data_IF_944730014402
#
_entry.id   IF_944730014402
#
_cell.length_a   1.000
_cell.length_b   1.000
_cell.length_c   1.000
_cell.angle_alpha   90.00
_cell.angle_beta   90.00
_cell.angle_gamma   90.00
#
_symmetry.space_group_name_H-M   'P 1'
#
loop_
_entity.id
_entity.type
_entity.pdbx_description
1 polymer ?
#
# COMPACT_ATOMS: atom_id res chain seq x y z
N UNK A 1 6.48 -26.52 13.31
CA UNK A 1 6.05 -25.21 13.40
C UNK A 1 5.27 -23.92 12.78
N UNK A 2 6.19 -24.10 11.47
CA UNK A 2 5.27 -23.63 10.78
C UNK A 2 4.21 -23.87 9.68
N UNK A 3 4.23 -25.26 9.59
CA UNK A 3 3.08 -26.25 9.05
C UNK A 3 2.32 -26.39 10.51
N UNK A 4 2.51 -25.96 11.71
CA UNK A 4 1.39 -26.10 12.95
C UNK A 4 0.76 -25.00 13.24
N UNK A 5 1.32 -23.57 12.32
CA UNK A 5 0.43 -22.38 12.44
C UNK A 5 -0.09 -22.49 11.68
N UNK A 6 0.24 -22.88 9.91
CA UNK A 6 -0.98 -23.36 8.84
C UNK A 6 -1.62 -24.39 8.66
N UNK A 7 -1.16 -25.07 9.42
CA UNK A 7 -1.87 -26.39 9.28
C UNK A 7 -3.34 -26.07 10.65
N UNK A 8 -2.75 -25.72 11.62
CA UNK A 8 -4.30 -25.49 12.78
C UNK A 8 -5.37 -24.24 11.82
N UNK A 9 -5.07 -23.68 10.96
CA UNK A 9 -6.66 -23.00 9.55
C UNK A 9 -6.55 -23.76 8.99
N UNK A 10 -6.54 -25.31 8.73
CA UNK A 10 -7.38 -25.88 7.83
C UNK A 10 -8.88 -25.99 7.80
N UNK A 11 -9.58 -25.47 9.33
CA UNK A 11 -10.85 -25.89 8.85
C UNK A 11 -11.52 -24.52 8.64
N UNK A 12 -10.71 -23.45 8.31
CA UNK A 12 -11.32 -22.31 7.36
C UNK A 12 -11.29 -22.38 5.41
N UNK A 13 -10.78 -23.53 5.23
CA UNK A 13 -10.15 -24.40 3.82
C UNK A 13 -9.49 -23.50 3.28
N UNK A 14 -8.40 -22.11 3.78
CA UNK A 14 -7.36 -21.60 3.09
C UNK A 14 -6.59 -21.86 3.41
N UNK A 15 -6.09 -22.53 4.65
CA UNK A 15 -4.90 -22.75 5.32
C UNK A 15 -4.16 -24.16 4.33
N UNK A 16 -4.66 -24.89 3.25
CA UNK A 16 -4.00 -25.82 2.39
C UNK A 16 -2.99 -25.26 1.03
N UNK A 17 -3.85 -23.89 0.82
CA UNK A 17 -3.43 -23.25 -0.13
C UNK A 17 -2.08 -22.23 0.50
N UNK A 18 -2.13 -21.63 1.47
CA UNK A 18 -1.25 -20.69 2.17
C UNK A 18 0.23 -21.89 2.68
N UNK A 19 0.05 -23.17 2.47
CA UNK A 19 1.23 -23.78 3.22
C UNK A 19 1.36 -24.31 1.51
N UNK A 20 1.07 -24.46 0.87
CA UNK A 20 1.49 -24.51 -0.28
C UNK A 20 2.47 -23.68 -1.34
N UNK A 21 2.07 -22.35 -0.93
CA UNK A 21 2.75 -21.09 -1.41
C UNK A 21 3.94 -21.00 -0.60
N UNK A 22 4.26 -21.28 0.71
CA UNK A 22 5.34 -20.51 1.56
C UNK A 22 6.38 -22.06 1.78
N UNK A 23 5.88 -23.42 1.32
CA UNK A 23 6.66 -24.50 0.84
C UNK A 23 7.45 -23.96 -0.07
N UNK A 24 7.42 -23.26 -0.74
CA UNK A 24 8.02 -22.78 -2.13
C UNK A 24 9.36 -21.73 -2.32
N UNK A 25 9.95 -21.21 -0.80
CA UNK A 25 10.52 -20.18 -0.41
C UNK A 25 11.42 -21.03 0.08
N UNK A 26 12.76 -20.33 0.41
CA UNK A 26 14.13 -20.79 0.35
C UNK A 26 14.35 -21.18 1.82
N UNK A 27 15.22 -22.08 2.66
CA UNK A 27 15.17 -22.55 4.09
C UNK A 27 15.34 -21.34 4.58
N UNK A 28 16.44 -20.41 3.96
CA UNK A 28 16.85 -18.97 4.74
C UNK A 28 15.64 -18.28 5.32
N UNK A 29 14.35 -17.93 4.53
CA UNK A 29 12.92 -17.24 4.75
C UNK A 29 11.88 -18.38 5.67
N UNK A 30 12.31 -19.44 5.17
CA UNK A 30 11.58 -20.28 6.18
C UNK A 30 12.23 -19.71 7.92
N UNK A 31 13.36 -20.06 7.95
CA UNK A 31 13.52 -20.38 9.12
C UNK A 31 13.50 -18.56 10.31
N UNK A 32 13.63 -18.02 9.13
CA UNK A 32 13.23 -16.12 9.56
C UNK A 32 11.83 -15.99 9.70
N UNK A 33 11.23 -16.30 9.03
CA UNK A 33 9.38 -16.29 8.82
C UNK A 33 9.36 -17.13 10.48
N UNK A 34 9.56 -18.16 10.72
CA UNK A 34 9.24 -18.98 11.87
C UNK A 34 9.36 -17.95 13.07
N UNK A 35 10.75 -17.19 13.36
CA UNK A 35 11.39 -16.51 14.39
C UNK A 35 10.24 -15.37 14.32
N UNK A 36 9.27 -14.95 13.07
CA UNK A 36 8.91 -13.83 13.26
C UNK A 36 7.38 -13.84 13.41
N UNK A 37 6.77 -15.71 13.17
CA UNK A 37 6.02 -16.32 13.84
C UNK A 37 6.05 -16.28 15.32
N UNK A 38 6.83 -16.43 15.66
CA UNK A 38 6.99 -16.56 17.07
C UNK A 38 7.34 -15.37 17.93
N UNK A 39 7.97 -14.50 17.47
CA UNK A 39 8.01 -13.22 18.01
C UNK A 39 6.71 -12.20 18.25
N UNK A 40 5.94 -12.59 16.42
CA UNK A 40 4.79 -11.46 16.89
C UNK A 40 3.47 -12.40 17.55
N UNK A 41 3.41 -13.33 17.88
CA UNK A 41 2.65 -14.21 18.81
C UNK A 41 2.82 -13.80 20.05
N UNK A 42 3.97 -13.70 20.81
CA UNK A 42 4.44 -12.94 22.20
C UNK A 42 3.31 -11.47 22.21
N UNK A 43 2.77 -10.82 21.07
CA UNK A 43 2.23 -10.13 20.97
C UNK A 43 0.48 -10.02 20.26
N UNK A 44 0.32 -11.22 20.28
CA UNK A 44 -0.63 -10.93 19.47
C UNK A 44 -1.41 -10.62 17.79
N UNK A 45 0.16 -10.29 17.37
CA UNK A 45 -0.27 -10.11 15.83
C UNK A 45 0.48 -10.39 14.60
N UNK A 46 0.13 -11.94 15.33
CA UNK A 46 0.78 -13.05 13.85
C UNK A 46 -0.43 -13.04 13.22
N UNK A 47 -1.50 -12.50 13.29
CA UNK A 47 -2.74 -12.46 12.72
C UNK A 47 -2.26 -12.25 11.30
N UNK A 48 -1.65 -11.23 10.85
CA UNK A 48 -1.08 -10.45 9.53
C UNK A 48 -0.34 -11.42 8.72
N UNK A 49 0.14 -12.53 8.85
CA UNK A 49 0.69 -13.77 8.60
C UNK A 49 -0.05 -14.56 8.00
N UNK A 50 -1.09 -15.03 8.28
CA UNK A 50 -2.54 -15.70 7.70
C UNK A 50 -2.66 -15.85 6.42
N UNK A 51 -2.44 -14.93 6.13
CA UNK A 51 -2.96 -14.61 4.21
C UNK A 51 -1.29 -14.81 3.58
N UNK A 52 -0.45 -15.60 2.98
CA UNK A 52 0.82 -15.72 2.23
C UNK A 52 0.28 -14.87 0.95
N UNK A 53 -0.62 -14.77 0.36
CA UNK A 53 -1.03 -14.79 -0.84
C UNK A 53 -0.44 -12.55 -0.80
N UNK A 54 -0.75 -12.42 0.22
CA UNK A 54 -0.13 -11.25 0.57
C UNK A 54 1.20 -10.43 0.40
N UNK A 55 2.03 -11.72 0.66
CA UNK A 55 3.42 -11.14 0.55
C UNK A 55 4.10 -10.59 -0.56
N UNK A 56 4.90 -10.03 -0.26
CA UNK A 56 5.72 -9.05 -1.40
C UNK A 56 6.97 -9.10 -1.63
N UNK A 57 7.61 -9.90 -2.62
CA UNK A 57 9.15 -10.20 -2.94
C UNK A 57 9.76 -8.84 -2.78
N UNK A 58 10.69 -8.85 -1.41
CA UNK A 58 11.73 -7.39 -1.47
C UNK A 58 12.22 -6.70 -2.56
N UNK A 59 12.79 -7.95 -3.18
CA UNK A 59 13.45 -7.38 -4.97
C UNK A 59 13.27 -7.71 -5.55
N UNK A 60 12.80 -7.55 -6.90
CA UNK A 60 12.02 -8.23 -7.89
C UNK A 60 13.27 -7.73 -8.96
N UNK A 61 14.49 -8.20 -9.31
CA UNK A 61 15.06 -7.30 -10.52
C UNK A 61 14.59 -7.30 -12.10
N UNK A 62 13.45 -8.06 -11.99
CA UNK A 62 12.59 -7.93 -13.70
C UNK A 62 11.40 -6.63 -13.47
N UNK A 63 11.30 -6.24 -12.49
CA UNK A 63 10.34 -4.98 -12.05
C UNK A 63 11.25 -4.05 -11.98
N UNK A 64 11.91 -4.30 -10.75
CA UNK A 64 12.47 -2.91 -10.36
C UNK A 64 14.32 -2.70 -10.66
N UNK A 65 14.66 -1.44 -10.89
CA UNK A 65 16.01 -0.97 -10.32
C UNK A 65 16.57 -1.13 -9.71
N UNK A 66 17.77 -2.32 -9.98
CA UNK A 66 18.33 -2.46 -8.43
C UNK A 66 19.19 -0.95 -7.90
N UNK A 67 18.53 -0.70 -6.98
CA UNK A 67 19.74 -0.05 -6.29
C UNK A 67 20.35 -0.05 -5.34
N UNK A 68 21.38 -0.36 -5.07
CA UNK A 68 22.44 -0.63 -3.95
C UNK A 68 22.37 0.13 -2.81
N UNK A 69 22.47 -0.07 -1.96
CA UNK A 69 23.32 0.48 -0.53
C UNK A 69 23.88 2.15 -0.63
N UNK A 70 24.72 1.81 -1.48
CA UNK A 70 25.73 2.98 -1.58
C UNK A 70 25.14 4.16 -2.81
N UNK A 71 24.47 3.52 -3.40
CA UNK A 71 23.76 4.30 -4.56
C UNK A 71 22.60 5.15 -4.27
N UNK A 72 21.84 4.13 -2.92
CA UNK A 72 21.11 5.28 -2.04
C UNK A 72 21.35 6.37 -1.15
N UNK A 73 22.34 6.03 -0.85
CA UNK A 73 23.34 7.45 0.41
C UNK A 73 24.04 8.23 -0.78
N UNK A 74 25.00 8.00 -1.63
CA UNK A 74 25.60 8.32 -2.23
C UNK A 74 24.73 9.99 -3.46
N UNK A 75 23.18 9.39 -3.81
CA UNK A 75 22.08 9.72 -4.55
C UNK A 75 21.39 10.80 -3.39
N UNK A 76 21.56 10.43 -2.14
CA UNK A 76 20.65 11.29 -1.12
C UNK A 76 19.02 10.90 -1.29
N UNK A 77 18.48 9.57 -1.54
CA UNK A 77 17.14 9.24 -1.83
C UNK A 77 16.52 9.41 -1.07
N UNK A 78 16.78 9.23 0.90
CA UNK A 78 15.79 9.24 1.52
C UNK A 78 16.30 9.88 2.28
N UNK A 79 17.46 10.28 2.45
CA UNK A 79 17.86 11.10 3.26
C UNK A 79 19.66 11.78 2.83
N UNK A 80 19.84 12.90 3.25
CA UNK A 80 20.99 14.05 2.91
C UNK A 80 22.22 12.88 4.14
N UNK A 81 23.37 13.35 3.50
CA UNK A 81 24.63 12.72 3.93
C UNK A 81 25.10 13.30 5.18
N UNK A 82 24.98 14.80 5.45
CA UNK A 82 25.27 16.09 6.06
C UNK A 82 24.41 15.77 7.53
N UNK A 83 23.39 15.58 7.99
CA UNK A 83 22.56 15.72 9.36
C UNK A 83 21.71 14.04 9.50
N UNK A 84 21.68 13.57 8.42
CA UNK A 84 21.08 12.20 8.19
C UNK A 84 19.60 12.37 8.33
N UNK A 85 19.16 13.77 8.34
CA UNK A 85 17.18 13.76 7.89
C UNK A 85 16.96 13.79 6.48
N UNK A 86 15.76 13.55 6.36
CA UNK A 86 15.07 13.81 4.91
C UNK A 86 15.07 15.13 4.58
N UNK A 87 15.38 16.36 5.07
CA UNK A 87 15.55 17.90 4.33
C UNK A 87 16.37 17.77 3.54
N UNK A 88 16.34 18.27 2.41
CA UNK A 88 17.30 18.06 1.55
C UNK A 88 17.73 16.91 0.43
N UNK A 89 16.94 15.45 1.00
CA UNK A 89 16.61 14.54 -0.20
C UNK A 89 15.56 14.66 -1.42
N UNK A 90 15.99 13.55 -2.75
CA UNK A 90 15.08 13.54 -3.64
C UNK A 90 13.55 13.11 -2.54
N UNK A 91 13.26 12.35 -2.07
CA UNK A 91 12.45 11.98 -1.30
C UNK A 91 11.62 13.39 -0.65
N UNK A 92 12.43 14.41 0.03
CA UNK A 92 11.72 15.20 0.77
C UNK A 92 11.11 16.37 -1.04
N UNK A 93 11.96 16.48 -1.86
CA UNK A 93 11.70 17.18 -3.29
C UNK A 93 10.24 16.60 -3.30
N UNK A 94 10.22 15.23 -3.49
CA UNK A 94 9.33 14.61 -4.30
C UNK A 94 7.60 14.47 -3.53
N UNK A 95 7.93 14.88 -1.99
CA UNK A 95 6.69 14.52 -1.26
C UNK A 95 5.53 15.52 -0.99
N UNK A 96 4.62 15.76 -2.00
CA UNK A 96 3.35 16.57 -1.62
C UNK A 96 2.72 15.71 -1.56
N UNK A 97 2.62 14.70 -0.70
CA UNK A 97 1.34 13.78 -0.27
C UNK A 97 0.60 14.46 0.79
N UNK A 98 -0.59 13.45 0.88
CA UNK A 98 -1.50 14.82 1.67
C UNK A 98 -2.11 13.17 3.02
N UNK A 99 -1.77 12.32 2.67
CA UNK A 99 -1.92 11.05 3.42
C UNK A 99 -0.75 10.30 4.13
N UNK A 100 -0.96 10.38 4.88
CA UNK A 100 0.26 9.24 5.48
C UNK A 100 0.43 7.82 4.74
N UNK A 101 -0.18 7.02 4.62
CA UNK A 101 -0.36 5.81 3.45
C UNK A 101 0.32 6.24 2.06
N UNK A 102 -0.52 7.50 1.80
CA UNK A 102 0.09 8.04 0.24
C UNK A 102 1.84 8.39 0.25
N UNK A 103 2.36 8.91 1.49
CA UNK A 103 3.96 9.33 2.02
C UNK A 103 4.36 7.86 1.87
N UNK A 104 4.16 6.76 2.38
CA UNK A 104 4.77 5.38 2.31
C UNK A 104 4.90 4.97 1.54
N UNK A 105 3.95 5.06 0.30
CA UNK A 105 3.60 4.29 -0.99
C UNK A 105 4.56 5.19 -1.90
N UNK A 106 4.76 6.63 -1.77
CA UNK A 106 5.89 7.24 -2.51
C UNK A 106 7.10 6.77 -1.97
N UNK A 107 7.29 6.46 -1.05
CA UNK A 107 8.83 6.74 -0.42
C UNK A 107 8.95 5.09 -1.48
N UNK A 108 8.53 3.65 -1.22
CA UNK A 108 8.45 2.77 -1.85
C UNK A 108 9.01 3.13 -3.61
N UNK A 109 7.93 3.56 -3.91
CA UNK A 109 8.36 4.01 -5.46
C UNK A 109 9.35 4.96 -5.34
N UNK A 110 10.18 5.72 -4.97
CA UNK A 110 11.72 6.17 -5.04
C UNK A 110 12.58 5.61 -5.05
N UNK A 111 12.52 4.47 -3.74
CA UNK A 111 13.47 2.97 -3.64
C UNK A 111 13.33 2.25 -4.40
N UNK A 112 12.10 1.88 -5.43
CA UNK A 112 11.84 1.23 -6.70
C UNK A 112 11.23 1.20 -7.76
N UNK A 113 12.36 1.90 -8.05
CA UNK A 113 11.97 2.65 -9.63
C UNK A 113 11.69 1.59 -10.53
N UNK A 114 10.60 1.77 -11.73
CA UNK A 114 9.97 0.90 -12.27
C UNK A 114 11.41 0.38 -13.27
N UNK A 115 10.76 -0.91 -13.75
CA UNK A 115 11.65 -1.35 -15.26
C UNK A 115 10.73 -1.27 -16.64
N UNK A 116 9.70 -1.24 -15.90
CA UNK A 116 8.28 -1.47 -17.02
C UNK A 116 7.95 -0.40 -18.07
N UNK A 117 8.38 -0.38 -19.28
CA UNK A 117 7.97 1.01 -19.86
C UNK A 117 6.74 1.41 -19.60
N UNK A 118 5.79 0.24 -20.13
CA UNK A 118 4.01 0.38 -19.85
C UNK A 118 3.74 1.19 -19.06
N UNK A 119 4.26 0.58 -17.57
CA UNK A 119 3.72 0.94 -16.00
C UNK A 119 4.42 2.37 -15.84
N UNK A 120 5.89 2.59 -16.70
CA UNK A 120 6.25 3.91 -16.16
C UNK A 120 5.23 5.15 -17.28
N UNK A 121 4.94 5.18 -18.34
CA UNK A 121 4.13 5.66 -19.17
C UNK A 121 2.63 5.85 -18.60
N UNK A 122 2.04 5.04 -18.09
CA UNK A 122 1.15 5.30 -17.47
C UNK A 122 0.66 5.86 -16.37
N UNK A 123 1.67 6.19 -15.88
CA UNK A 123 2.26 6.57 -14.47
C UNK A 123 1.94 8.45 -14.87
N UNK A 124 3.07 8.63 -16.18
CA UNK A 124 3.38 9.53 -16.62
C UNK A 124 2.29 10.54 -17.26
N UNK A 125 1.49 9.12 -17.81
CA UNK A 125 -0.01 9.84 -18.42
C UNK A 125 -0.66 10.47 -17.07
N UNK A 126 -0.92 9.72 -16.08
CA UNK A 126 -1.53 9.88 -15.36
C UNK A 126 -1.41 11.45 -14.59
N UNK A 127 -0.18 11.97 -14.79
CA UNK A 127 0.43 12.87 -13.97
C UNK A 127 -0.15 14.25 -15.00
N UNK A 128 0.27 13.94 -16.56
CA UNK A 128 0.05 15.11 -17.27
C UNK A 128 -1.62 15.09 -17.24
N UNK A 129 -2.55 14.00 -16.80
CA UNK A 129 -4.18 14.11 -16.73
C UNK A 129 -4.12 15.12 -15.78
N UNK A 130 -3.33 14.68 -14.99
CA UNK A 130 -4.11 15.72 -13.50
C UNK A 130 -3.29 17.07 -13.44
N UNK A 131 -2.21 17.15 -14.54
CA UNK A 131 -1.78 19.01 -14.56
C UNK A 131 -2.26 19.94 -15.48
N UNK A 132 -3.05 19.03 -16.41
CA UNK A 132 -3.46 19.85 -17.86
C UNK A 132 -4.63 19.71 -18.05
N UNK A 133 -5.66 18.53 -16.86
CA UNK A 133 -7.30 18.74 -16.84
C UNK A 133 -7.74 19.86 -16.13
N UNK A 134 -8.89 19.82 -17.06
CA UNK A 134 -10.12 21.36 -16.90
C UNK A 134 -11.06 20.64 -15.54
N UNK A 135 -10.82 19.52 -15.54
CA UNK A 135 -11.80 18.29 -14.68
C UNK A 135 -12.11 18.67 -13.25
N UNK A 136 -12.83 19.40 -13.09
CA UNK A 136 -13.22 19.78 -11.65
C UNK A 136 -13.10 18.32 -10.54
N UNK A 137 -13.55 17.40 -11.26
CA UNK A 137 -13.40 15.70 -10.72
C UNK A 137 -12.50 15.86 -9.97
N UNK A 138 -11.28 16.04 -10.41
CA UNK A 138 -9.89 15.22 -9.97
C UNK A 138 -9.52 16.41 -8.76
N UNK A 139 -10.12 17.72 -9.06
CA UNK A 139 -9.96 18.53 -8.06
C UNK A 139 -10.83 18.16 -7.06
N UNK A 140 -12.17 17.59 -6.78
CA UNK A 140 -12.80 17.27 -5.73
C UNK A 140 -12.38 15.88 -5.13
N UNK A 141 -11.67 14.61 -5.92
CA UNK A 141 -10.72 13.94 -5.29
C UNK A 141 -10.19 13.96 -4.36
N UNK A 142 -9.15 14.85 -5.27
CA UNK A 142 -7.73 15.57 -4.11
C UNK A 142 -8.28 16.28 -2.45
N UNK A 143 -9.57 16.68 -3.12
CA UNK A 143 -10.09 17.23 -2.11
C UNK A 143 -10.80 16.75 -0.48
N UNK A 144 -10.81 15.49 -1.46
CA UNK A 144 -11.51 13.84 -0.49
C UNK A 144 -10.23 13.57 0.41
N UNK A 145 -8.75 13.27 -0.11
CA UNK A 145 -7.90 12.87 0.48
C UNK A 145 -7.25 13.62 1.38
N UNK A 146 -7.80 14.78 1.57
CA UNK A 146 -6.99 15.53 2.49
C UNK A 146 -7.76 15.53 3.83
N UNK A 147 -8.82 15.13 3.69
CA UNK A 147 -9.29 14.44 5.24
C UNK A 147 -9.12 13.43 5.64
N UNK A 148 -8.81 12.19 4.86
CA UNK A 148 -8.81 11.11 5.42
C UNK A 148 -7.08 10.63 6.39
N UNK A 149 -7.22 10.34 7.91
CA UNK A 149 -6.70 9.76 8.20
C UNK A 149 -6.10 8.69 8.20
N UNK A 150 -4.99 8.16 8.95
CA UNK A 150 -4.45 6.73 8.72
C UNK A 150 -5.41 5.86 8.56
N UNK A 151 -5.68 5.35 7.08
CA UNK A 151 -6.53 4.23 6.98
C UNK A 151 -5.98 3.00 7.67
N UNK A 152 -4.88 2.74 6.78
CA UNK A 152 -4.04 1.84 6.44
C UNK A 152 -3.64 1.25 7.95
N UNK A 153 -3.09 2.18 8.85
CA UNK A 153 -2.80 1.62 10.16
C UNK A 153 -4.15 1.19 10.91
N UNK A 154 -5.25 2.30 10.70
CA UNK A 154 -6.72 1.79 11.75
C UNK A 154 -7.08 0.44 11.31
N UNK A 155 -7.02 0.29 10.05
CA UNK A 155 -7.61 -1.06 9.70
C UNK A 155 -6.59 -2.25 9.98
N UNK A 156 -5.52 -2.17 10.52
CA UNK A 156 -4.49 -3.05 11.37
C UNK A 156 -5.01 -3.12 13.10
N UNK A 157 -5.11 -1.69 13.70
CA UNK A 157 -5.67 -1.75 14.84
C UNK A 157 -6.94 -2.31 15.12
N UNK A 158 -7.61 -2.26 14.40
CA UNK A 158 -9.50 -2.98 14.06
C UNK A 158 -9.22 -4.83 13.60
N UNK A 159 -8.41 -4.98 13.25
CA UNK A 159 -8.21 -6.08 12.29
C UNK A 159 -7.85 -7.05 13.52
N UNK A 160 -6.45 -6.57 14.14
CA UNK A 160 -6.20 -7.50 15.26
C UNK A 160 -6.75 -6.97 16.94
N UNK A 161 -8.11 -6.50 16.73
CA UNK A 161 -9.09 -6.07 17.98
C UNK A 161 -8.40 -5.20 18.76
N UNK A 162 -7.40 -4.36 18.41
CA UNK A 162 -6.76 -3.50 19.53
C UNK A 162 -7.10 -1.96 19.43
N UNK A 163 -7.66 -1.57 18.48
CA UNK A 163 -8.55 0.20 18.36
C UNK A 163 -9.48 0.31 19.52
N UNK A 164 -8.86 1.73 19.87
CA UNK A 164 -10.49 1.92 20.49
C UNK A 164 -11.71 2.23 20.10
N UNK A 165 -13.00 2.62 20.95
CA UNK A 165 -14.34 3.08 19.97
C UNK A 165 -14.10 4.18 19.25
N UNK A 166 -13.08 5.15 19.64
CA UNK A 166 -13.38 5.92 18.98
C UNK A 166 -12.61 6.02 17.46
N UNK A 167 -11.48 5.51 17.37
CA UNK A 167 -10.82 5.27 16.28
C UNK A 167 -11.52 3.89 15.62
N UNK A 168 -12.13 3.30 15.90
CA UNK A 168 -12.73 2.57 15.11
C UNK A 168 -14.06 3.24 14.64
N UNK A 169 -14.91 3.92 15.14
CA UNK A 169 -16.05 4.75 14.63
C UNK A 169 -14.97 6.27 13.73
N UNK A 170 -13.77 6.57 13.42
CA UNK A 170 -13.29 7.02 13.05
C UNK A 170 -12.78 6.80 11.45
N UNK A 171 -12.12 5.41 11.96
CA UNK A 171 -11.69 4.69 10.29
C UNK A 171 -12.97 4.46 9.34
N UNK A 172 -14.35 3.86 10.05
CA UNK A 172 -15.29 3.08 9.40
C UNK A 172 -16.13 4.38 8.74
N UNK A 173 -16.44 5.46 9.75
CA UNK A 173 -17.00 6.53 9.28
C UNK A 173 -16.37 7.10 8.08
N UNK A 174 -14.95 7.42 7.99
CA UNK A 174 -14.02 7.97 7.13
C UNK A 174 -14.36 6.73 5.74
N UNK A 175 -14.29 5.76 6.00
CA UNK A 175 -14.39 4.70 4.32
C UNK A 175 -15.94 4.76 4.32
N UNK A 176 -17.23 5.05 5.17
CA UNK A 176 -18.17 5.49 4.57
C UNK A 176 -18.14 6.42 3.77
N UNK A 177 -18.02 7.17 4.19
CA UNK A 177 -18.11 9.01 3.89
C UNK A 177 -17.05 8.56 2.08
N UNK A 178 -15.59 8.26 2.25
CA UNK A 178 -15.07 8.27 0.97
C UNK A 178 -15.76 7.37 0.05
N UNK A 179 -16.52 6.46 0.08
CA UNK A 179 -17.40 5.29 -1.17
C UNK A 179 -18.61 6.31 -1.02
N UNK A 180 -19.02 7.28 -0.16
CA UNK A 180 -20.33 7.71 -0.72
C UNK A 180 -19.66 9.08 -1.79
N UNK A 181 -19.01 9.52 -1.76
CA UNK A 181 -18.97 10.62 -1.74
C UNK A 181 -17.71 10.12 -3.50
N UNK A 182 -16.89 9.18 -3.51
CA UNK A 182 -16.94 8.58 -4.56
C UNK A 182 -17.17 8.03 -5.60
N UNK A 183 -18.43 7.42 -5.05
CA UNK A 183 -19.73 6.99 -6.27
C UNK A 183 -20.29 7.80 -6.18
N UNK A 184 -20.76 9.45 -5.74
CA UNK A 184 -21.40 10.58 -6.35
C UNK A 184 -20.66 10.54 -7.79
N UNK A 185 -19.12 10.66 -7.88
CA UNK A 185 -18.39 10.82 -8.90
C UNK A 185 -18.27 9.85 -9.81
N UNK A 186 -18.78 9.15 -9.72
CA UNK A 186 -18.15 7.97 -10.96
C UNK A 186 -18.82 8.38 -12.38
N UNK A 187 -19.74 8.84 -12.26
CA UNK A 187 -20.16 9.36 -13.61
C UNK A 187 -19.34 9.99 -14.16
N UNK A 188 -19.27 11.06 -13.48
CA UNK A 188 -17.88 11.94 -14.00
C UNK A 188 -16.78 11.54 -14.24
N UNK A 189 -16.26 10.32 -13.31
CA UNK A 189 -14.92 10.10 -13.64
C UNK A 189 -14.88 9.55 -15.52
N UNK A 190 -15.77 8.76 -15.23
CA UNK A 190 -16.47 7.56 -16.48
C UNK A 190 -16.46 8.38 -17.85
N UNK A 191 -16.59 9.88 -17.56
CA UNK A 191 -16.58 10.95 -19.20
C UNK A 191 -14.99 11.68 -19.00
N UNK A 192 -14.94 12.22 -17.51
CA UNK A 192 -13.79 13.40 -18.02
C UNK A 192 -12.21 12.72 -17.38
N UNK A 193 -12.05 11.44 -17.05
CA UNK A 193 -11.06 10.90 -16.73
C UNK A 193 -10.60 10.03 -18.01
N UNK A 194 -9.15 10.11 -18.22
CA UNK A 194 -8.95 9.11 -19.47
C UNK A 194 -7.62 8.46 -19.04
N UNK A 195 -7.21 8.98 -18.46
CA UNK A 195 -5.87 8.13 -18.21
C UNK A 195 -6.15 7.04 -17.82
N UNK A 196 -6.18 5.79 -17.78
CA UNK A 196 -6.33 4.60 -17.65
C UNK A 196 -6.28 4.32 -16.02
N UNK A 197 -5.00 4.48 -15.64
CA UNK A 197 -4.60 4.03 -13.97
C UNK A 197 -5.33 5.02 -13.17
N UNK A 198 -6.22 6.18 -13.32
CA UNK A 198 -6.91 6.89 -12.66
C UNK A 198 -8.46 6.44 -12.89
N UNK A 199 -8.64 5.92 -13.78
CA UNK A 199 -9.60 5.58 -14.34
C UNK A 199 -10.09 4.43 -13.56
N UNK A 200 -9.38 3.66 -13.88
CA UNK A 200 -9.33 2.27 -12.85
C UNK A 200 -9.31 1.71 -11.42
N UNK A 201 -8.02 2.92 -11.11
CA UNK A 201 -7.95 2.94 -9.42
C UNK A 201 -9.16 4.17 -8.80
N UNK A 202 -9.86 4.58 -9.80
CA UNK A 202 -11.16 5.71 -8.86
C UNK A 202 -12.49 5.00 -9.23
N UNK A 203 -12.48 3.78 -10.33
CA UNK A 203 -13.51 2.82 -10.35
C UNK A 203 -13.76 1.62 -9.52
N UNK A 204 -12.58 1.13 -9.10
CA UNK A 204 -12.25 -0.18 -8.07
C UNK A 204 -12.80 0.50 -6.54
N UNK A 205 -12.42 2.10 -6.00
CA UNK A 205 -12.84 1.86 -4.81
C UNK A 205 -14.46 1.29 -4.33
N UNK A 206 -15.07 2.21 -4.94
CA UNK A 206 -16.97 1.86 -4.22
C UNK A 206 -16.50 0.66 -4.67
N UNK A 207 -16.25 -0.45 -5.17
CA UNK A 207 -16.53 -2.02 -5.39
C UNK A 207 -15.78 -2.83 -4.09
N UNK A 208 -14.41 -1.58 -4.20
CA UNK A 208 -13.59 -1.95 -2.69
C UNK A 208 -14.27 -2.07 -0.98
N UNK A 209 -14.90 -1.28 -0.92
CA UNK A 209 -15.29 -0.52 -0.23
C UNK A 209 -17.38 -0.72 0.00
N UNK A 210 -17.83 -1.30 -0.95
CA UNK A 210 -19.24 -1.64 -0.98
C UNK A 210 -19.09 -3.42 -0.87
N UNK A 211 -18.37 -3.78 -0.33
CA UNK A 211 -18.33 -5.43 -0.18
C UNK A 211 -18.30 -6.02 1.16
N UNK A 212 -18.86 -5.26 2.24
CA UNK A 212 -18.87 -5.69 3.62
C UNK A 212 -20.47 -5.26 3.77
#
# INVERSE_FOLDING_TARGET
MITDFYGSQILDGTGSQALSQILKFNKSVLCSLAAVILYLKEFNLEKILYNPSNFKKLSSEDEYMMLNGATLKNLEILRNQTDMKTKGSLFCILDHTKTSFGKRKLKKWVTQPLLKSSEINSRLDAVSEILFSESSVLGQIMSLLYKVPDVERGICSIYHKKCSVQEFYLIVSTLSNLETAVKALVPAVQVQVRASLLRKSLLEIPELLSST
#
